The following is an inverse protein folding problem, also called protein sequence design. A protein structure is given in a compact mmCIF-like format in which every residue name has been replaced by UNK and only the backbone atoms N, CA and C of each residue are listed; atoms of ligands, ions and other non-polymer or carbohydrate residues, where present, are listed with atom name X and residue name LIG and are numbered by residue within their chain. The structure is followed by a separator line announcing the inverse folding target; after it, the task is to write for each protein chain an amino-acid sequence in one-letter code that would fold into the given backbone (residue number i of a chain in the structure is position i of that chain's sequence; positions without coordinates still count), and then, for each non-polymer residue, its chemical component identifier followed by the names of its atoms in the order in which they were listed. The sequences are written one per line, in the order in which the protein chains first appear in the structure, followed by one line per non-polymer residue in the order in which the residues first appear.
data_IF_344193997935
#
_entry.id   IF_344193997935
#
_cell.length_a   1.000
_cell.length_b   1.000
_cell.length_c   1.000
_cell.angle_alpha   90.00
_cell.angle_beta   90.00
_cell.angle_gamma   90.00
#
_symmetry.space_group_name_H-M   'P 1'
#
loop_
_entity.id
_entity.type
_entity.pdbx_description
1 polymer ?
#
# COMPACT_ATOMS: atom_id res chain seq x y z
N UNK A 1 -8.58 37.26 -0.15
CA UNK A 1 -7.01 36.82 0.50
C UNK A 1 -7.33 35.91 1.40
N UNK A 2 -6.37 34.49 0.77
CA UNK A 2 -6.35 33.76 1.33
C UNK A 2 -5.24 33.40 2.62
N UNK A 3 -6.12 33.35 3.59
CA UNK A 3 -4.87 33.07 4.98
C UNK A 3 -3.86 32.00 4.88
N UNK A 4 -2.57 32.19 4.35
CA UNK A 4 -2.06 31.05 4.77
C UNK A 4 -1.78 30.58 6.62
N UNK A 5 -2.16 29.53 7.07
CA UNK A 5 -2.16 29.34 8.17
C UNK A 5 -0.36 28.86 8.28
N UNK A 6 0.07 29.32 9.05
CA UNK A 6 1.62 28.79 9.32
C UNK A 6 1.66 27.31 9.76
N UNK A 7 3.08 26.96 9.46
CA UNK A 7 3.65 25.43 9.72
C UNK A 7 3.92 25.74 11.01
N UNK A 8 3.59 25.07 11.65
CA UNK A 8 4.31 24.58 13.38
C UNK A 8 5.14 24.58 13.17
N UNK A 9 6.11 25.62 13.88
CA UNK A 9 7.98 24.91 13.51
C UNK A 9 7.80 24.09 14.49
N UNK A 10 8.21 23.09 14.57
CA UNK A 10 8.62 22.32 15.82
C UNK A 10 9.85 23.06 15.71
N UNK A 11 10.17 22.90 17.74
CA UNK A 11 10.84 23.83 18.18
C UNK A 11 12.11 22.70 18.37
N UNK A 12 12.97 23.56 17.93
CA UNK A 12 14.88 23.63 17.76
C UNK A 12 15.08 22.39 19.02
N UNK A 13 14.32 22.65 20.03
CA UNK A 13 14.52 21.84 21.43
C UNK A 13 13.99 20.42 20.87
N UNK A 14 13.66 19.30 19.98
CA UNK A 14 13.20 18.39 19.96
C UNK A 14 13.76 17.76 19.12
N UNK A 15 14.66 18.42 18.56
CA UNK A 15 16.12 17.49 17.59
C UNK A 15 16.89 17.36 18.44
N UNK A 16 17.64 17.44 19.39
CA UNK A 16 18.32 16.90 20.46
C UNK A 16 18.74 15.47 19.69
N UNK A 17 19.95 15.18 18.73
CA UNK A 17 19.69 13.56 18.23
C UNK A 17 20.34 12.50 19.02
N UNK A 18 20.97 13.20 20.38
CA UNK A 18 21.05 11.95 21.05
C UNK A 18 20.38 12.04 22.17
N UNK A 19 18.88 12.36 22.40
CA UNK A 19 18.24 11.93 23.76
C UNK A 19 17.05 11.14 23.22
N UNK A 20 16.49 10.13 24.03
CA UNK A 20 15.40 8.98 23.72
C UNK A 20 14.29 9.49 23.47
N UNK A 21 13.38 9.03 22.68
CA UNK A 21 12.08 9.30 22.14
C UNK A 21 11.38 9.16 22.95
N UNK A 22 9.84 10.18 23.32
CA UNK A 22 9.01 9.89 24.02
C UNK A 22 8.29 8.28 23.70
N UNK A 23 7.80 7.82 24.57
CA UNK A 23 7.09 6.74 24.80
C UNK A 23 5.16 6.92 24.58
N UNK A 24 4.85 8.13 24.20
CA UNK A 24 3.52 8.96 24.35
C UNK A 24 2.92 8.71 22.22
N UNK A 25 2.45 8.61 21.70
CA UNK A 25 2.33 8.50 20.69
C UNK A 25 1.65 9.34 20.06
N UNK A 26 1.09 10.46 21.09
CA UNK A 26 0.23 11.52 21.10
C UNK A 26 1.64 12.76 20.08
N UNK A 27 2.93 12.56 20.73
CA UNK A 27 3.97 13.19 20.46
C UNK A 27 4.05 13.23 18.74
N UNK A 28 3.42 11.51 18.19
CA UNK A 28 3.39 12.18 17.08
C UNK A 28 3.08 12.18 15.85
N UNK A 29 1.29 12.20 16.34
CA UNK A 29 0.21 12.59 15.66
C UNK A 29 -0.25 13.60 15.56
N UNK A 30 -0.66 13.77 14.28
CA UNK A 30 -1.69 15.35 13.89
C UNK A 30 -2.70 14.64 12.91
N UNK A 31 -3.78 14.58 13.37
CA UNK A 31 -4.91 13.86 12.53
C UNK A 31 -5.04 15.08 11.54
N UNK A 32 -4.66 16.33 11.14
CA UNK A 32 -5.15 16.89 10.43
C UNK A 32 -3.10 17.35 9.27
N UNK A 33 -2.68 16.21 9.06
CA UNK A 33 -1.40 16.55 8.90
C UNK A 33 -1.78 16.03 7.35
N UNK A 34 -1.01 16.56 6.53
CA UNK A 34 -1.63 16.49 5.15
C UNK A 34 -0.21 15.49 4.47
N UNK A 35 -0.90 14.88 3.72
CA UNK A 35 -0.46 13.57 3.30
C UNK A 35 0.32 14.43 1.67
N UNK A 36 1.90 13.86 1.99
CA UNK A 36 2.59 14.52 1.26
C UNK A 36 3.79 13.48 0.96
N UNK A 37 3.24 12.21 0.60
CA UNK A 37 4.52 11.31 0.72
C UNK A 37 4.33 10.59 -1.53
N UNK A 38 5.09 10.52 -1.62
CA UNK A 38 5.21 10.00 -3.25
C UNK A 38 5.88 8.10 -3.03
N UNK A 39 5.73 7.20 -4.20
CA UNK A 39 6.28 5.96 -3.89
C UNK A 39 7.84 5.88 -4.01
N UNK A 40 8.64 6.61 -4.18
CA UNK A 40 9.74 6.88 -4.37
C UNK A 40 10.07 7.56 -3.26
N UNK A 41 9.43 8.73 -2.68
CA UNK A 41 10.37 8.87 -0.59
C UNK A 41 10.03 7.68 0.20
N UNK A 42 9.14 6.40 -0.15
CA UNK A 42 8.71 5.69 0.69
C UNK A 42 9.65 4.68 0.16
N UNK A 43 10.05 4.04 -0.89
CA UNK A 43 10.94 3.20 -1.40
C UNK A 43 12.70 3.86 -0.98
N UNK A 44 12.63 5.09 -1.07
CA UNK A 44 14.25 5.03 -0.45
C UNK A 44 14.02 5.05 1.03
N UNK A 45 13.37 5.04 1.90
CA UNK A 45 13.61 4.62 3.51
C UNK A 45 14.76 3.51 3.41
N UNK A 46 15.27 3.75 4.83
CA UNK A 46 15.84 3.15 4.84
C UNK A 46 15.82 2.31 6.27
N UNK A 47 15.75 0.96 6.03
CA UNK A 47 15.49 -0.03 7.67
C UNK A 47 16.36 0.13 8.39
N UNK A 48 16.34 0.41 9.24
CA UNK A 48 17.56 0.25 10.39
C UNK A 48 18.52 1.42 10.67
N UNK A 49 18.20 2.30 9.57
CA UNK A 49 18.83 3.68 9.46
C UNK A 49 18.22 5.07 9.49
N UNK A 50 17.07 5.29 8.98
CA UNK A 50 15.78 5.87 8.98
C UNK A 50 15.51 6.06 10.92
N UNK A 51 15.17 7.69 11.01
CA UNK A 51 14.91 7.40 12.19
C UNK A 51 13.13 8.53 12.18
N UNK A 52 12.20 7.91 13.32
CA UNK A 52 11.23 8.65 13.24
C UNK A 52 11.32 10.29 13.10
N UNK A 53 12.37 10.76 13.73
CA UNK A 53 12.20 12.01 13.50
C UNK A 53 12.87 13.03 12.60
N UNK A 54 13.75 11.93 11.84
CA UNK A 54 14.48 12.18 10.46
C UNK A 54 12.86 11.93 8.80
N UNK A 55 11.71 11.42 9.69
CA UNK A 55 11.09 11.25 8.90
C UNK A 55 10.29 12.28 9.04
N UNK A 56 9.73 12.52 10.55
CA UNK A 56 8.53 13.59 11.00
C UNK A 56 9.06 14.99 10.39
N UNK A 57 10.81 15.28 9.66
CA UNK A 57 11.03 16.34 9.97
C UNK A 57 11.03 16.69 8.07
N UNK A 58 10.65 15.19 7.32
CA UNK A 58 10.56 15.35 5.71
C UNK A 58 8.98 15.99 5.84
N UNK A 59 8.11 14.44 5.85
CA UNK A 59 7.36 14.06 6.44
C UNK A 59 5.79 15.18 7.30
N UNK A 60 6.27 15.18 8.01
CA UNK A 60 5.17 16.24 9.27
C UNK A 60 5.01 14.58 9.97
N UNK A 61 3.75 14.98 11.07
CA UNK A 61 3.57 14.10 11.65
C UNK A 61 2.77 13.14 11.59
N UNK A 62 2.43 11.94 11.47
CA UNK A 62 1.27 10.83 11.21
C UNK A 62 -0.20 11.20 11.59
N UNK A 63 -1.26 10.89 10.48
CA UNK A 63 -2.32 11.07 10.52
C UNK A 63 -2.60 10.25 12.29
N UNK A 64 -2.17 8.89 12.33
CA UNK A 64 -2.60 8.15 13.03
C UNK A 64 -1.51 7.44 13.53
N UNK A 65 -1.12 6.97 14.90
CA UNK A 65 0.16 6.45 15.63
C UNK A 65 -0.61 5.56 16.51
N UNK A 66 0.13 4.20 16.69
CA UNK A 66 -0.27 3.62 17.44
C UNK A 66 0.89 2.73 18.13
N UNK A 67 0.87 2.43 19.04
CA UNK A 67 1.84 1.81 19.93
C UNK A 67 1.36 -0.10 20.31
N UNK A 68 2.37 -0.29 19.35
CA UNK A 68 2.30 -2.19 19.03
C UNK A 68 3.35 -2.57 20.07
N UNK A 69 3.38 -4.42 20.21
CA UNK A 69 3.80 -5.07 21.34
C UNK A 69 5.35 -4.84 20.74
N UNK A 70 6.07 -4.82 19.41
CA UNK A 70 7.05 -4.48 18.78
C UNK A 70 7.55 -3.21 19.18
N UNK A 71 6.93 -2.49 18.91
CA UNK A 71 7.45 -0.39 18.34
C UNK A 71 6.12 0.09 18.38
N UNK A 72 6.21 1.34 17.28
CA UNK A 72 5.15 2.23 16.78
C UNK A 72 5.00 2.04 15.64
N UNK A 73 3.72 2.01 15.35
CA UNK A 73 3.71 2.20 13.86
C UNK A 73 2.55 3.79 13.88
N UNK A 74 2.93 3.96 12.05
CA UNK A 74 2.65 5.81 12.12
C UNK A 74 1.92 5.40 10.70
N UNK A 75 0.35 5.42 10.39
CA UNK A 75 0.29 5.85 9.82
C UNK A 75 0.08 7.44 9.37
N UNK A 76 0.41 7.00 7.47
CA UNK A 76 0.28 8.55 6.80
C UNK A 76 -0.98 8.27 5.71
N UNK A 77 -2.60 9.10 6.18
CA UNK A 77 -3.64 8.59 5.04
C UNK A 77 -4.11 9.68 4.41
N UNK A 78 -4.48 9.25 3.24
CA UNK A 78 -4.46 10.93 2.24
C UNK A 78 -5.94 11.15 2.53
N UNK A 79 -7.02 10.64 3.06
CA UNK A 79 -7.98 10.55 3.66
C UNK A 79 -9.13 9.76 2.59
N UNK A 80 -8.94 9.32 1.83
CA UNK A 80 -9.84 8.65 0.79
C UNK A 80 -9.74 7.37 1.25
N UNK A 81 -8.76 6.81 1.88
CA UNK A 81 -9.04 5.05 2.37
C UNK A 81 -8.61 4.51 1.60
N UNK A 82 -8.02 5.11 0.18
CA UNK A 82 -7.68 4.53 -0.93
C UNK A 82 -5.66 4.51 -0.53
N UNK A 83 -5.50 5.81 -0.60
CA UNK A 83 -3.68 5.95 -0.45
C UNK A 83 -3.00 6.29 1.21
N UNK A 84 -2.74 5.45 1.46
CA UNK A 84 -1.88 5.51 2.78
C UNK A 84 -0.81 4.91 3.05
N UNK A 85 0.11 4.92 4.21
CA UNK A 85 1.38 4.12 4.52
C UNK A 85 1.62 3.83 5.67
N UNK A 86 1.69 2.63 6.03
CA UNK A 86 2.07 2.44 7.49
C UNK A 86 3.95 2.23 7.40
N UNK A 87 4.22 2.86 8.42
CA UNK A 87 5.27 2.73 9.15
C UNK A 87 5.79 1.91 10.37
N UNK A 88 6.72 1.05 10.60
CA UNK A 88 6.69 0.53 11.67
C UNK A 88 8.28 0.49 12.52
N UNK A 89 8.14 1.14 13.72
CA UNK A 89 9.34 1.71 14.00
C UNK A 89 9.67 0.67 15.05
N UNK A 90 11.21 0.57 15.83
CA UNK A 90 11.81 -0.41 16.77
C UNK A 90 12.56 0.37 17.21
N UNK A 91 12.69 0.54 19.01
CA UNK A 91 13.60 1.36 19.28
C UNK A 91 15.13 0.46 19.37
N UNK A 92 16.06 1.78 19.19
CA UNK A 92 17.26 1.35 19.31
C UNK A 92 18.36 1.34 20.44
N UNK A 93 18.71 0.63 20.66
CA UNK A 93 19.88 0.98 21.78
C UNK A 93 20.09 2.03 23.21
N UNK A 94 19.74 3.66 22.11
CA UNK A 94 19.95 4.41 22.31
C UNK A 94 18.15 5.08 22.73
N UNK A 95 17.40 4.35 22.98
CA UNK A 95 15.88 4.62 22.87
C UNK A 95 15.02 5.68 21.86
N UNK A 96 15.89 5.59 20.79
CA UNK A 96 15.47 5.90 19.67
C UNK A 96 14.29 4.71 18.80
N UNK A 97 13.48 5.82 18.03
CA UNK A 97 12.69 5.22 16.86
C UNK A 97 13.37 5.22 15.79
N UNK A 98 13.53 3.68 15.08
CA UNK A 98 14.35 3.47 13.67
C UNK A 98 13.49 2.84 13.02
N UNK A 99 13.21 3.61 11.73
CA UNK A 99 12.19 2.39 11.29
C UNK A 99 12.82 0.95 10.72
N UNK A 100 11.45 0.48 10.74
CA UNK A 100 12.28 -1.29 10.33
C UNK A 100 11.36 -2.06 9.53
N UNK A 101 10.04 -1.20 8.75
CA UNK A 101 9.30 -1.43 7.23
C UNK A 101 8.58 -1.07 7.38
N UNK A 102 7.24 -0.74 6.59
CA UNK A 102 6.49 -0.75 6.08
C UNK A 102 5.59 -1.34 5.13
N UNK A 103 4.17 -0.16 4.97
CA UNK A 103 3.37 -0.85 3.50
C UNK A 103 2.62 0.19 3.22
N UNK A 104 2.95 0.69 1.82
CA UNK A 104 2.16 1.66 0.74
C UNK A 104 1.20 0.72 0.27
N UNK A 105 0.00 1.58 0.50
CA UNK A 105 -1.21 1.22 -0.50
C UNK A 105 -1.19 2.59 -1.55
N UNK A 106 -1.65 2.09 -2.50
CA UNK A 106 -1.80 3.21 -3.69
C UNK A 106 -3.23 2.41 -4.52
N UNK A 107 -4.22 3.44 -5.61
CA UNK A 107 -4.67 2.78 -5.98
C UNK A 107 -4.04 1.99 -7.29
N UNK A 108 -4.49 1.29 -8.36
CA UNK A 108 -3.88 0.65 -9.31
C UNK A 108 -4.24 1.61 -10.54
N UNK A 109 -2.93 2.07 -11.42
CA UNK A 109 -3.09 2.86 -12.80
C UNK A 109 -3.95 2.04 -13.54
N UNK A 110 -5.11 3.06 -14.55
CA UNK A 110 -6.08 2.63 -15.60
C UNK A 110 -6.91 2.04 -14.64
N UNK A 111 -7.25 1.68 -13.40
CA UNK A 111 -8.59 0.83 -12.87
C UNK A 111 -9.30 1.86 -12.21
N UNK A 112 -10.78 1.70 -12.63
CA UNK A 112 -11.82 2.25 -11.66
C UNK A 112 -12.69 1.42 -10.84
N UNK A 113 -12.45 2.00 -9.38
CA UNK A 113 -13.60 1.15 -8.50
C UNK A 113 -14.97 1.33 -8.93
N UNK A 114 -15.96 0.69 -8.78
CA UNK A 114 -17.18 0.77 -9.00
C UNK A 114 -18.31 -0.31 -7.86
N UNK A 115 -18.67 0.79 -7.01
CA UNK A 115 -19.49 0.52 -5.69
C UNK A 115 -20.43 -1.20 -6.18
N UNK A 116 -21.53 -0.96 -7.62
CA UNK A 116 -22.21 -1.57 -7.96
C UNK A 116 -21.65 -2.63 -8.59
N UNK A 117 -20.29 -2.78 -9.11
CA UNK A 117 -19.65 -3.66 -10.14
C UNK A 117 -20.52 -5.29 -10.54
N UNK A 118 -20.58 -5.20 -11.67
CA UNK A 118 -20.78 -6.28 -12.76
C UNK A 118 -20.12 -6.88 -13.82
N UNK A 119 -19.82 -7.67 -13.48
CA UNK A 119 -18.79 -8.66 -14.08
C UNK A 119 -19.21 -8.92 -15.74
N UNK A 120 -18.34 -8.24 -16.32
CA UNK A 120 -18.04 -8.64 -17.41
C UNK A 120 -17.06 -9.41 -18.68
N UNK A 121 -16.19 -10.35 -17.49
CA UNK A 121 -16.07 -11.15 -17.43
C UNK A 121 -16.41 -12.29 -18.30
N UNK A 122 -16.00 -13.12 -19.24
CA UNK A 122 -16.15 -14.51 -20.30
C UNK A 122 -15.38 -15.30 -19.48
N UNK A 123 -16.54 -16.46 -19.86
CA UNK A 123 -15.56 -17.89 -18.73
C UNK A 123 -14.31 -18.41 -19.93
N UNK A 124 -14.50 -17.93 -21.04
CA UNK A 124 -13.27 -18.56 -22.02
C UNK A 124 -12.45 -17.58 -21.78
N UNK A 125 -12.06 -15.87 -21.25
CA UNK A 125 -11.18 -14.88 -20.76
C UNK A 125 -10.60 -15.69 -19.50
N UNK A 126 -11.77 -15.94 -18.61
CA UNK A 126 -11.18 -16.97 -17.07
C UNK A 126 -10.51 -17.66 -17.71
N UNK A 127 -10.75 -18.66 -18.34
CA UNK A 127 -9.91 -19.47 -18.80
C UNK A 127 -8.50 -19.72 -19.15
N UNK A 128 -8.68 -18.99 -19.79
CA UNK A 128 -7.06 -18.07 -20.35
C UNK A 128 -6.38 -17.06 -19.94
N UNK A 129 -6.87 -17.22 -18.71
CA UNK A 129 -5.63 -16.83 -17.36
C UNK A 129 -4.37 -17.44 -16.95
N UNK A 130 -3.41 -17.12 -17.36
CA UNK A 130 -2.44 -18.07 -16.77
C UNK A 130 -1.38 -17.62 -15.60
N UNK A 131 -0.74 -18.40 -14.72
CA UNK A 131 0.01 -17.72 -13.77
C UNK A 131 1.25 -18.30 -13.55
N UNK A 132 2.38 -17.80 -12.88
CA UNK A 132 3.77 -17.98 -12.69
C UNK A 132 3.90 -19.28 -12.82
N UNK A 133 2.96 -19.87 -12.01
CA UNK A 133 3.09 -21.87 -12.13
C UNK A 133 2.68 -22.30 -13.56
N UNK A 134 2.00 -21.84 -14.51
CA UNK A 134 1.73 -22.12 -15.58
C UNK A 134 1.87 -22.02 -17.14
N UNK A 135 3.27 -21.49 -16.78
CA UNK A 135 4.10 -21.01 -17.87
C UNK A 135 4.28 -21.52 -18.91
N UNK A 136 4.28 -22.91 -18.47
CA UNK A 136 4.19 -23.92 -19.90
C UNK A 136 3.50 -24.03 -20.40
N UNK A 137 2.17 -23.83 -20.29
CA UNK A 137 0.71 -23.79 -21.04
C UNK A 137 1.00 -22.54 -22.16
N UNK A 138 1.93 -21.45 -21.52
CA UNK A 138 1.54 -20.25 -22.64
C UNK A 138 2.39 -18.80 -22.04
N UNK A 139 2.31 -17.55 -22.66
CA UNK A 139 2.97 -16.54 -21.96
C UNK A 139 2.09 -16.46 -20.09
N UNK A 140 2.53 -15.95 -19.36
CA UNK A 140 1.91 -15.51 -18.29
C UNK A 140 1.48 -14.09 -18.39
N UNK A 141 -0.02 -14.31 -18.14
CA UNK A 141 -1.33 -13.31 -17.42
C UNK A 141 -0.22 -11.73 -17.04
N UNK A 142 -0.40 -10.76 -18.02
CA UNK A 142 0.12 -9.54 -17.16
C UNK A 142 -0.82 -8.34 -16.94
N UNK A 143 -0.66 -7.76 -15.65
CA UNK A 143 -1.50 -6.25 -15.44
C UNK A 143 -2.00 -5.94 -16.49
N UNK A 144 -0.68 -5.30 -17.25
CA UNK A 144 -1.39 -4.28 -18.52
C UNK A 144 -2.29 -4.73 -19.59
N UNK A 145 -2.24 -6.68 -19.38
CA UNK A 145 -3.05 -7.04 -20.89
C UNK A 145 -4.79 -7.27 -20.10
N UNK A 146 -5.10 -7.20 -18.60
CA UNK A 146 -6.11 -7.44 -17.70
C UNK A 146 -6.48 -6.20 -17.86
N UNK A 147 -5.65 -4.77 -17.16
CA UNK A 147 -6.24 -3.80 -17.06
C UNK A 147 -7.35 -3.05 -18.39
N UNK A 148 -6.42 -3.26 -19.91
CA UNK A 148 -6.65 -2.88 -20.97
C UNK A 148 -7.97 -3.47 -21.43
N UNK A 149 -8.41 -4.27 -20.42
CA UNK A 149 -9.39 -5.46 -21.31
C UNK A 149 -10.85 -5.27 -20.40
N UNK A 150 -10.51 -4.91 -19.15
CA UNK A 150 -11.16 -4.75 -18.01
C UNK A 150 -10.52 -3.19 -16.91
N UNK A 151 -10.96 -2.81 -17.29
CA UNK A 151 -10.35 -1.61 -16.51
C UNK A 151 -11.35 -0.76 -15.24
N UNK A 152 -12.66 -1.51 -15.17
CA UNK A 152 -13.46 -1.29 -14.18
C UNK A 152 -13.55 -2.53 -13.31
N UNK A 153 -13.09 -2.59 -11.68
CA UNK A 153 -12.88 -3.84 -10.71
C UNK A 153 -13.99 -2.85 -9.33
N UNK A 154 -14.29 -4.31 -8.85
CA UNK A 154 -15.20 -3.80 -7.61
C UNK A 154 -14.22 -3.33 -6.84
N UNK A 155 -13.18 -3.55 -6.20
CA UNK A 155 -11.67 -3.14 -5.53
C UNK A 155 -10.05 -3.09 -6.33
N UNK A 156 -9.52 -2.45 -6.23
CA UNK A 156 -8.29 -2.58 -6.56
C UNK A 156 -7.17 -1.95 -5.42
N UNK A 157 -6.27 -2.32 -5.39
CA UNK A 157 -4.52 -2.13 -4.61
C UNK A 157 -3.49 -2.27 -5.23
N UNK A 158 -2.83 -1.60 -5.23
CA UNK A 158 -1.35 -1.75 -5.51
C UNK A 158 -0.37 -1.40 -3.99
N UNK A 159 0.16 -2.69 -3.74
CA UNK A 159 1.08 -2.61 -2.09
C UNK A 159 2.22 -2.67 -2.48
N UNK A 160 2.91 -1.73 -1.72
CA UNK A 160 4.30 -1.95 -1.93
C UNK A 160 5.06 -2.23 -0.47
N UNK A 161 5.28 -3.24 -0.16
CA UNK A 161 6.26 -3.74 1.38
C UNK A 161 7.68 -3.91 1.42
N UNK A 162 7.93 -3.03 2.06
CA UNK A 162 9.40 -2.96 2.56
C UNK A 162 10.26 -3.63 3.79
N UNK A 163 10.54 -4.60 3.86
CA UNK A 163 10.83 -5.50 4.92
C UNK A 163 12.44 -5.08 5.70
N UNK A 164 12.48 -5.57 7.08
CA UNK A 164 13.40 -4.77 7.36
C UNK A 164 14.62 -5.47 7.24
N UNK A 165 14.83 -6.56 6.20
CA UNK A 165 16.17 -6.93 5.57
C UNK A 165 16.09 -5.86 3.84
N UNK A 166 15.34 -4.85 3.64
CA UNK A 166 15.48 -3.78 2.69
C UNK A 166 14.34 -4.97 1.58
N UNK A 167 14.23 -6.01 1.85
CA UNK A 167 13.54 -6.66 0.48
C UNK A 167 12.38 -5.87 0.38
N UNK A 168 12.30 -5.16 -0.91
CA UNK A 168 10.89 -4.63 -1.65
C UNK A 168 10.01 -5.78 -2.13
N UNK A 169 8.87 -5.81 -1.55
CA UNK A 169 8.11 -6.67 -2.29
C UNK A 169 6.36 -5.88 -3.21
N UNK A 170 6.44 -6.09 -4.46
CA UNK A 170 5.44 -5.20 -4.90
C UNK A 170 4.65 -6.02 -5.71
N UNK A 171 2.89 -5.51 -4.76
CA UNK A 171 2.36 -6.63 -5.43
C UNK A 171 0.76 -5.67 -6.16
N UNK A 172 0.36 -5.96 -7.11
CA UNK A 172 -1.24 -5.75 -7.61
C UNK A 172 -2.24 -6.79 -6.93
N UNK A 173 -3.93 -6.87 -6.29
CA UNK A 173 -4.72 -7.37 -6.57
C UNK A 173 -6.27 -6.43 -7.15
N UNK A 174 -6.77 -7.24 -7.72
CA UNK A 174 -7.86 -6.96 -8.28
C UNK A 174 -8.90 -7.60 -7.60
N UNK A 175 -10.31 -6.97 -7.37
CA UNK A 175 -11.54 -7.88 -7.20
C UNK A 175 -12.65 -7.72 -7.73
N UNK A 176 -12.90 -8.74 -9.09
CA UNK A 176 -14.14 -8.24 -10.03
C UNK A 176 -15.43 -9.13 -9.61
N UNK A 177 -15.40 -9.35 -8.41
CA UNK A 177 -16.75 -9.99 -7.47
C UNK A 177 -17.64 -9.15 -7.97
N UNK A 178 -18.36 -9.94 -9.48
CA UNK A 178 -20.18 -9.53 -8.98
C UNK A 178 -21.01 -9.46 -8.13
N UNK A 179 -21.21 -7.85 -7.57
CA UNK A 179 -22.28 -8.50 -6.53
C UNK A 179 -23.63 -8.18 -7.01
N UNK A 180 -23.99 -8.00 -8.00
CA UNK A 180 -25.46 -7.39 -8.77
C UNK A 180 -25.62 -8.91 -9.33
N UNK A 181 -25.47 -9.77 -9.78
CA UNK A 181 -25.81 -11.59 -10.14
C UNK A 181 -26.82 -11.90 -8.56
N UNK A 182 -27.74 -12.79 -8.79
CA UNK A 182 -28.51 -13.40 -7.92
C UNK A 182 -27.09 -14.35 -6.98
N UNK A 183 -26.74 -14.56 -5.75
CA UNK A 183 -26.26 -15.11 -4.87
C UNK A 183 -25.66 -16.61 -5.64
N UNK A 184 -26.75 -17.02 -5.86
CA UNK A 184 -26.74 -18.57 -7.07
C UNK A 184 -25.46 -18.56 -8.12
N UNK A 185 -25.07 -17.57 -9.17
CA UNK A 185 -24.68 -17.21 -10.01
C UNK A 185 -23.86 -15.98 -10.14
N UNK A 186 -23.31 -15.68 -8.38
CA UNK A 186 -22.13 -14.63 -8.43
C UNK A 186 -20.81 -15.20 -8.33
N UNK A 187 -20.24 -14.64 -9.57
CA UNK A 187 -18.43 -14.95 -9.89
C UNK A 187 -17.64 -14.47 -8.87
N UNK A 188 -17.02 -15.22 -8.54
CA UNK A 188 -15.81 -14.42 -7.56
C UNK A 188 -14.84 -14.59 -8.30
N UNK A 189 -14.05 -13.04 -8.64
CA UNK A 189 -13.00 -13.56 -9.46
C UNK A 189 -12.15 -12.38 -8.99
N UNK A 190 -10.76 -13.41 -8.32
CA UNK A 190 -9.77 -12.25 -7.68
C UNK A 190 -8.48 -12.68 -8.25
N UNK A 191 -7.53 -11.35 -8.27
CA UNK A 191 -6.25 -11.54 -9.20
C UNK A 191 -5.18 -11.26 -8.36
N UNK A 192 -4.49 -11.87 -8.46
CA UNK A 192 -3.44 -11.31 -7.35
C UNK A 192 -2.09 -11.35 -8.24
N UNK A 193 -1.38 -10.22 -8.90
CA UNK A 193 0.03 -9.78 -9.74
C UNK A 193 1.29 -9.75 -8.66
N UNK A 194 2.69 -9.71 -9.11
CA UNK A 194 4.00 -9.40 -8.48
C UNK A 194 4.54 -9.21 -9.40
N UNK A 195 5.28 -8.00 -9.07
CA UNK A 195 6.14 -7.11 -10.13
C UNK A 195 7.25 -8.33 -10.66
N UNK A 196 7.35 -7.56 -11.77
CA UNK A 196 8.77 -8.12 -12.00
C UNK A 196 9.28 -7.28 -12.63
N UNK A 197 10.43 -7.15 -12.04
CA UNK A 197 11.45 -6.03 -12.29
C UNK A 197 12.25 -6.15 -13.43
N UNK A 198 12.25 -7.24 -13.95
CA UNK A 198 13.10 -7.56 -15.84
C UNK A 198 12.32 -6.95 -16.71
N UNK A 199 11.06 -6.89 -16.90
CA UNK A 199 10.48 -6.77 -17.87
C UNK A 199 9.48 -5.46 -17.15
N UNK A 200 9.34 -5.04 -15.74
CA UNK A 200 8.44 -3.95 -15.59
C UNK A 200 7.15 -3.98 -15.79
N UNK A 201 6.50 -4.53 -15.03
CA UNK A 201 4.97 -5.11 -15.26
C UNK A 201 4.53 -6.22 -13.90
N UNK A 202 3.68 -5.93 -13.87
CA UNK A 202 2.83 -6.96 -12.87
C UNK A 202 2.94 -8.41 -13.53
N UNK A 203 2.76 -9.35 -13.28
CA UNK A 203 2.60 -11.00 -13.69
C UNK A 203 1.59 -11.58 -13.11
N UNK A 204 0.42 -12.37 -13.23
CA UNK A 204 -0.68 -12.86 -12.07
C UNK A 204 0.46 -14.21 -11.55
N UNK A 205 0.10 -14.10 -10.14
CA UNK A 205 0.68 -15.35 -9.50
C UNK A 205 -0.47 -15.92 -8.60
N UNK A 206 -1.27 -15.38 -8.70
CA UNK A 206 -2.61 -16.17 -7.87
C UNK A 206 -3.82 -15.85 -8.66
N UNK A 207 -5.08 -16.67 -9.09
CA UNK A 207 -6.42 -15.92 -9.38
C UNK A 207 -7.22 -17.29 -8.23
N UNK A 208 -8.04 -16.63 -8.07
CA UNK A 208 -9.19 -17.05 -7.18
C UNK A 208 -10.63 -17.19 -7.52
N UNK A 209 -10.90 -18.31 -8.66
CA UNK A 209 -12.45 -18.50 -9.38
C UNK A 209 -13.30 -19.09 -8.46
N UNK A 210 -14.49 -18.52 -7.87
CA UNK A 210 -15.45 -19.45 -7.36
C UNK A 210 -16.54 -18.92 -7.86
N UNK A 211 -17.15 -20.03 -8.04
CA UNK A 211 -18.34 -20.32 -8.86
C UNK A 211 -19.66 -20.95 -7.78
N UNK A 212 -20.65 -20.43 -7.42
CA UNK A 212 -22.04 -20.48 -6.65
C UNK A 212 -22.71 -20.94 -7.47
N UNK A 213 -22.93 -22.29 -7.68
CA UNK A 213 -24.02 -23.20 -8.31
C UNK A 213 -25.14 -22.92 -7.54
#
# INVERSE_FOLDING_TARGET
MKKYRSIQQVSQSDLDEDKPDSDDPKDYEDESAIYNWTEEDFENLKPKADTLRSIIKSHGKGNYVEMESSGLKVRYDRGDGKEYIDLTFVKNKKGQYVYDGGTAIYPVDGVTEVDNYSSNWTEEQINSLRTKDQDYLGPVTSLSEVVREHSQAKRDWRSINVHSSRIIHKSVDLDYTDQNSPIEKAQLLRLSFEYNEKKKDYYLSYNSVARRY
#
